data_IF_327127310976
#
_entry.id   IF_327127310976
#
_cell.length_a   1.000
_cell.length_b   1.000
_cell.length_c   1.000
_cell.angle_alpha   90.00
_cell.angle_beta   90.00
_cell.angle_gamma   90.00
#
_symmetry.space_group_name_H-M   'P 1'
#
loop_
_entity.id
_entity.type
_entity.pdbx_description
1 polymer ?
#
# COMPACT_ATOMS: atom_id res chain seq x y z
N UNK A 1 -1.78 -32.99 -0.52
CA UNK A 1 -1.10 -32.30 0.65
C UNK A 1 -0.93 -30.89 0.73
N UNK A 2 -1.50 -31.13 2.26
CA UNK A 2 -1.49 -28.83 2.81
C UNK A 2 -0.45 -28.50 2.08
N UNK A 3 -0.48 -27.36 1.58
CA UNK A 3 0.17 -26.35 1.32
C UNK A 3 0.66 -25.45 2.27
N UNK A 4 1.98 -25.56 2.78
CA UNK A 4 2.54 -24.99 3.89
C UNK A 4 2.34 -23.38 3.07
N UNK A 5 1.60 -22.93 3.32
CA UNK A 5 1.66 -21.36 3.00
C UNK A 5 2.42 -20.29 3.91
N UNK A 6 3.15 -20.76 4.82
CA UNK A 6 4.29 -20.05 5.82
C UNK A 6 5.59 -19.75 5.97
N UNK A 7 6.65 -21.04 4.98
CA UNK A 7 7.42 -21.46 4.89
C UNK A 7 7.94 -22.08 3.31
N UNK A 8 8.76 -21.81 2.58
CA UNK A 8 9.48 -22.17 1.53
C UNK A 8 8.97 -21.58 0.41
N UNK A 9 9.90 -22.50 -0.99
CA UNK A 9 9.00 -21.28 -2.11
C UNK A 9 7.83 -21.23 -2.36
N UNK A 10 7.12 -22.21 -1.83
CA UNK A 10 5.32 -21.96 -2.41
C UNK A 10 4.63 -20.84 -1.12
N UNK A 11 5.57 -20.48 -0.41
CA UNK A 11 5.34 -19.61 0.53
C UNK A 11 5.62 -18.02 -0.02
N UNK A 12 6.27 -17.86 -1.18
CA UNK A 12 6.76 -16.32 -1.23
C UNK A 12 5.42 -16.12 -2.13
N UNK A 13 5.51 -14.57 -2.16
CA UNK A 13 4.50 -13.41 -2.80
C UNK A 13 4.51 -13.87 -4.09
N UNK A 14 4.24 -13.98 -5.21
CA UNK A 14 4.07 -13.73 -6.51
C UNK A 14 2.71 -13.09 -6.95
N UNK A 15 2.66 -11.75 -7.66
CA UNK A 15 1.72 -11.25 -8.53
C UNK A 15 0.36 -11.54 -8.61
N UNK A 16 0.36 -13.23 -9.40
CA UNK A 16 -0.92 -13.95 -10.10
C UNK A 16 -1.62 -14.01 -8.76
N UNK A 17 -1.13 -14.27 -7.36
CA UNK A 17 -1.96 -14.59 -5.98
C UNK A 17 -2.13 -13.87 -4.99
N UNK A 18 -1.92 -12.72 -5.52
CA UNK A 18 -1.60 -11.31 -4.20
C UNK A 18 -2.68 -10.41 -4.74
N UNK A 19 -2.57 -9.50 -3.25
CA UNK A 19 -3.56 -8.49 -3.78
C UNK A 19 -2.39 -7.08 -2.75
N UNK A 20 -2.51 -6.23 -3.22
CA UNK A 20 -1.93 -4.76 -2.43
C UNK A 20 -3.50 -4.35 -2.05
N UNK A 21 -3.44 -3.72 -0.69
CA UNK A 21 -3.99 -2.96 -0.42
C UNK A 21 -3.43 -1.88 0.26
N UNK A 22 -3.99 -0.18 -0.09
CA UNK A 22 -3.09 0.37 0.79
C UNK A 22 -4.00 1.32 1.40
N UNK A 23 -3.94 1.38 2.70
CA UNK A 23 -4.90 1.93 3.75
C UNK A 23 -4.97 3.51 4.28
N UNK A 24 -5.82 4.14 3.65
CA UNK A 24 -6.22 5.81 4.61
C UNK A 24 -4.56 5.84 4.86
N UNK A 25 -4.17 6.26 3.73
CA UNK A 25 -2.68 6.88 3.83
C UNK A 25 -2.90 8.74 2.94
N UNK A 26 -3.57 9.64 4.13
CA UNK A 26 -4.20 10.60 3.79
C UNK A 26 -3.54 11.60 4.56
N UNK A 27 -3.50 12.60 4.77
CA UNK A 27 -2.65 13.95 4.90
C UNK A 27 -2.99 13.81 7.05
N UNK A 28 -4.34 13.73 7.25
CA UNK A 28 -4.36 13.48 8.82
C UNK A 28 -3.95 12.58 9.65
N UNK A 29 -4.13 11.19 8.73
CA UNK A 29 -3.48 10.14 9.30
C UNK A 29 -1.78 10.23 9.71
N UNK A 30 -1.27 10.72 8.49
CA UNK A 30 0.46 10.47 8.01
C UNK A 30 0.43 11.46 9.61
N UNK A 31 -0.11 12.56 9.37
CA UNK A 31 0.47 13.86 10.62
C UNK A 31 0.49 13.09 11.74
N UNK A 32 -0.22 12.65 12.33
CA UNK A 32 -0.08 11.71 13.66
C UNK A 32 0.99 10.61 13.84
N UNK A 33 1.79 10.19 12.83
CA UNK A 33 2.50 8.93 13.36
C UNK A 33 3.70 9.65 14.21
N UNK A 34 4.32 8.35 14.75
CA UNK A 34 5.03 8.71 16.03
C UNK A 34 5.86 7.89 15.85
N UNK A 35 5.77 6.27 14.80
CA UNK A 35 6.74 5.93 14.84
C UNK A 35 8.09 5.89 14.28
N UNK A 36 7.71 6.43 13.16
CA UNK A 36 8.71 7.07 11.99
C UNK A 36 8.11 8.34 11.03
N UNK A 37 9.46 9.18 10.71
CA UNK A 37 9.61 10.28 10.02
C UNK A 37 8.61 10.06 8.54
N UNK A 38 7.18 11.01 9.09
CA UNK A 38 5.95 10.76 7.77
C UNK A 38 6.04 10.69 6.08
N UNK A 39 7.93 11.43 5.86
CA UNK A 39 8.36 11.36 4.65
C UNK A 39 8.90 9.95 4.49
N UNK A 40 9.09 9.52 4.88
CA UNK A 40 9.84 8.19 5.24
C UNK A 40 8.66 6.85 4.31
N UNK A 41 7.38 6.99 5.46
CA UNK A 41 6.08 6.20 4.67
C UNK A 41 5.76 6.42 4.21
N UNK A 42 5.57 7.81 3.15
CA UNK A 42 4.89 8.11 1.99
C UNK A 42 6.13 7.83 0.72
N UNK A 43 7.42 7.72 1.37
CA UNK A 43 8.29 7.27 0.00
C UNK A 43 8.29 5.81 -0.01
N UNK A 44 8.11 5.00 0.85
CA UNK A 44 8.17 3.28 0.91
C UNK A 44 6.83 3.14 0.18
N UNK A 45 5.58 3.86 0.70
CA UNK A 45 4.08 3.38 0.40
C UNK A 45 4.37 3.64 -1.14
N UNK A 46 5.14 4.83 -1.46
CA UNK A 46 4.79 5.11 -3.64
C UNK A 46 5.75 4.11 -3.47
N UNK A 47 6.67 3.97 -3.01
CA UNK A 47 7.78 2.53 -3.72
C UNK A 47 6.95 1.55 -4.13
N UNK A 48 5.94 0.72 -2.98
CA UNK A 48 5.16 -0.53 -2.64
C UNK A 48 3.83 -0.38 -3.90
N UNK A 49 3.79 1.28 -4.10
CA UNK A 49 2.67 0.95 -5.56
C UNK A 49 2.92 1.21 -6.77
N UNK A 50 4.20 1.92 -6.85
CA UNK A 50 5.03 1.59 -8.37
C UNK A 50 5.45 0.60 -8.08
N UNK A 51 5.85 -0.36 -7.49
CA UNK A 51 6.34 -1.88 -7.47
C UNK A 51 4.96 -2.68 -8.18
N UNK A 52 3.85 -2.49 -7.18
CA UNK A 52 2.49 -3.18 -7.63
C UNK A 52 2.12 -3.29 -8.98
N UNK A 53 2.31 -1.91 -9.30
CA UNK A 53 1.50 -1.57 -10.94
C UNK A 53 2.70 -1.69 -11.79
N UNK A 54 3.87 -1.90 -11.68
CA UNK A 54 4.82 -2.24 -12.08
C UNK A 54 4.97 -4.27 -12.60
N UNK A 55 4.69 -4.94 -11.95
CA UNK A 55 4.41 -6.16 -11.79
C UNK A 55 2.56 -6.42 -11.64
N UNK A 56 1.90 -5.77 -12.00
CA UNK A 56 0.21 -6.20 -12.78
C UNK A 56 -0.26 -6.56 -11.58
N UNK A 57 0.29 -6.29 -10.39
CA UNK A 57 -0.87 -6.52 -9.12
C UNK A 57 -1.66 -5.73 -8.80
N UNK A 58 -3.11 -6.60 -8.55
CA UNK A 58 -4.56 -6.00 -8.14
C UNK A 58 -3.94 -4.77 -7.01
N UNK A 59 -4.34 -3.76 -6.76
CA UNK A 59 -4.15 -3.07 -6.19
C UNK A 59 -5.62 -1.93 -5.69
N UNK A 60 -5.71 -2.02 -4.53
CA UNK A 60 -7.48 -1.46 -3.83
C UNK A 60 -6.77 -0.37 -3.10
N UNK A 61 -7.63 0.84 -2.42
CA UNK A 61 -6.75 1.62 -1.91
C UNK A 61 -8.15 2.54 -1.45
N UNK A 62 -7.99 2.60 -0.33
CA UNK A 62 -9.40 3.25 0.97
C UNK A 62 -8.80 4.61 1.55
N UNK A 63 -10.18 4.93 1.99
CA UNK A 63 -9.49 6.22 2.55
C UNK A 63 -11.21 6.19 4.04
N UNK A 64 -10.59 7.11 4.75
CA UNK A 64 -11.37 7.19 5.82
C UNK A 64 -11.94 8.61 5.47
N UNK A 65 -13.32 8.80 6.13
CA UNK A 65 -13.99 10.25 5.61
C UNK A 65 -12.99 11.02 4.67
N UNK A 66 -13.43 10.80 3.42
CA UNK A 66 -11.95 11.74 2.83
C UNK A 66 -12.29 13.21 2.40
N UNK A 67 -13.65 13.61 2.70
CA UNK A 67 -14.19 15.20 2.87
C UNK A 67 -13.79 15.73 4.33
N UNK A 68 -13.17 15.20 5.00
CA UNK A 68 -12.82 15.89 6.48
C UNK A 68 -11.27 15.29 6.65
N UNK A 69 -10.37 14.27 6.28
CA UNK A 69 -9.36 13.56 6.63
C UNK A 69 -8.70 13.73 5.63
N UNK A 70 -8.88 14.47 4.12
CA UNK A 70 -8.12 14.73 2.92
C UNK A 70 -8.28 13.67 1.91
N UNK A 71 -7.66 13.86 1.04
CA UNK A 71 -7.61 12.62 -0.08
C UNK A 71 -6.26 11.83 -0.12
N UNK A 72 -6.16 10.42 -0.44
CA UNK A 72 -5.17 10.16 -0.61
C UNK A 72 -4.06 10.99 -0.74
N UNK A 73 -2.64 10.91 -0.09
CA UNK A 73 -1.50 11.05 -0.76
C UNK A 73 -1.45 11.50 -1.98
N UNK A 74 -0.77 12.63 -2.75
CA UNK A 74 -0.96 12.86 -3.95
C UNK A 74 0.28 11.84 -4.74
N UNK A 75 1.40 11.36 -3.93
CA UNK A 75 2.08 10.47 -4.78
C UNK A 75 1.95 9.35 -4.83
N UNK A 76 0.41 8.80 -4.42
CA UNK A 76 -0.34 7.21 -4.54
C UNK A 76 -1.02 7.59 -6.03
N UNK A 77 -1.98 8.86 -5.59
CA UNK A 77 -2.78 9.06 -6.80
C UNK A 77 -1.98 9.44 -8.11
N UNK A 78 -0.77 9.73 -8.39
CA UNK A 78 0.06 9.67 -9.28
C UNK A 78 -0.04 8.34 -10.03
N UNK A 79 0.17 6.94 -9.18
CA UNK A 79 0.65 6.46 -9.23
C UNK A 79 -0.63 5.05 -10.31
N UNK A 80 -1.77 5.36 -9.57
CA UNK A 80 -3.29 4.75 -9.47
C UNK A 80 -4.08 6.04 -9.67
N UNK A 81 -4.68 6.57 -10.75
CA UNK A 81 -5.69 7.77 -11.00
C UNK A 81 -7.36 6.96 -10.68
#
# INVERSE_FOLDING_TARGET
MSKNQKTGLEALLRPEDSIVVLIDHQPFQVSNLHSHEPTMIINAVTALAKAAKVFNVPTILTTVIAERGGLIVKQLQDVFP
#
